data_IF_969066255437
#
_entry.id   IF_969066255437
#
_cell.length_a   1.000
_cell.length_b   1.000
_cell.length_c   1.000
_cell.angle_alpha   90.00
_cell.angle_beta   90.00
_cell.angle_gamma   90.00
#
_symmetry.space_group_name_H-M   'P 1'
#
loop_
_entity.id
_entity.type
_entity.pdbx_description
1 polymer ?
#
# COMPACT_ATOMS: atom_id res chain seq x y z
N UNK A 1 -13.66 29.40 3.50
CA UNK A 1 -12.58 28.50 2.34
C UNK A 1 -10.73 28.97 2.38
N UNK A 2 -10.28 27.75 2.29
CA UNK A 2 -9.32 28.03 1.78
C UNK A 2 -8.59 28.29 -0.05
N UNK A 3 -8.24 29.56 0.32
CA UNK A 3 -7.82 29.90 -1.34
C UNK A 3 -6.45 29.01 -2.08
N UNK A 4 -5.60 28.48 -1.30
CA UNK A 4 -4.42 27.65 -1.15
C UNK A 4 -5.05 26.19 -1.57
N UNK A 5 -4.74 25.22 -2.88
CA UNK A 5 -4.93 23.97 -3.24
C UNK A 5 -4.35 23.52 -1.94
N UNK A 6 -5.43 22.39 -1.78
CA UNK A 6 -5.06 21.14 -0.89
C UNK A 6 -5.60 20.01 -1.31
N UNK A 7 -4.99 18.84 -1.17
CA UNK A 7 -5.70 17.46 -1.12
C UNK A 7 -5.08 16.36 -0.91
N UNK A 8 -5.65 14.90 -1.34
CA UNK A 8 -4.80 13.84 -0.60
C UNK A 8 -5.29 12.55 -1.73
N UNK A 9 -4.27 11.81 -1.52
CA UNK A 9 -4.09 10.74 -2.52
C UNK A 9 -5.23 9.86 -1.66
N UNK A 10 -6.29 9.23 -2.43
CA UNK A 10 -6.76 8.13 -1.53
C UNK A 10 -6.64 6.78 -2.99
N UNK A 11 -6.20 6.78 -3.26
CA UNK A 11 -6.41 5.30 -4.92
C UNK A 11 -5.39 5.74 -5.22
N UNK A 12 -4.62 4.27 -5.38
CA UNK A 12 -2.76 4.22 -6.77
C UNK A 12 -3.97 3.32 -7.40
N UNK A 13 -3.54 3.39 -8.56
CA UNK A 13 -3.58 2.22 -10.19
C UNK A 13 -2.64 2.13 -10.67
N UNK A 14 -1.53 0.55 -10.83
CA UNK A 14 -0.41 1.12 -11.38
C UNK A 14 -0.69 0.24 -12.57
N UNK A 15 0.13 0.93 -13.86
CA UNK A 15 -0.31 -0.07 -15.16
C UNK A 15 -1.32 -0.09 -15.83
N UNK A 16 -1.83 0.81 -16.02
CA UNK A 16 -3.23 1.25 -16.21
C UNK A 16 -3.15 1.27 -17.84
N UNK A 17 -2.06 1.32 -18.65
CA UNK A 17 -1.74 1.09 -19.75
C UNK A 17 -0.90 0.22 -19.91
N UNK A 18 -0.93 -0.88 -21.12
CA UNK A 18 -0.09 -1.91 -21.25
C UNK A 18 1.34 -1.36 -21.75
N UNK A 19 1.45 -0.69 -22.90
CA UNK A 19 2.47 0.38 -23.77
C UNK A 19 3.18 1.07 -22.98
N UNK A 20 2.33 1.79 -21.67
CA UNK A 20 2.93 2.75 -21.05
C UNK A 20 2.96 2.09 -19.55
N UNK A 21 3.62 1.78 -18.60
CA UNK A 21 3.80 1.45 -17.44
C UNK A 21 3.26 2.29 -16.52
N UNK A 22 2.20 3.08 -16.84
CA UNK A 22 1.68 4.49 -16.31
C UNK A 22 1.19 4.16 -15.27
N UNK A 23 1.72 4.42 -13.86
CA UNK A 23 1.11 4.38 -12.53
C UNK A 23 0.06 6.26 -12.22
N UNK A 24 -1.39 6.07 -11.58
CA UNK A 24 -1.94 7.29 -11.69
C UNK A 24 -2.17 7.11 -10.13
N UNK A 25 -1.72 8.40 -9.41
CA UNK A 25 -2.43 8.75 -7.93
C UNK A 25 -3.68 9.71 -8.35
N UNK A 26 -4.53 8.97 -8.18
CA UNK A 26 -6.25 9.83 -7.57
C UNK A 26 -6.00 10.31 -6.69
N UNK A 27 -6.26 11.67 -6.88
CA UNK A 27 -6.27 12.72 -5.37
C UNK A 27 -7.48 13.53 -5.41
N UNK A 28 -8.24 13.36 -4.25
CA UNK A 28 -9.30 14.44 -3.93
C UNK A 28 -8.85 16.01 -3.61
N UNK A 29 -9.64 16.94 -4.28
CA UNK A 29 -8.88 18.04 -3.83
C UNK A 29 -9.83 18.79 -2.78
N UNK A 30 -9.54 19.13 -1.42
CA UNK A 30 -10.31 19.61 -0.38
C UNK A 30 -10.61 21.21 -0.43
N UNK A 31 -9.38 21.99 -0.89
CA UNK A 31 -9.82 23.53 -0.98
C UNK A 31 -8.66 23.56 -2.61
N UNK A 32 -9.39 25.11 -2.40
CA UNK A 32 -8.56 25.58 -3.99
C UNK A 32 -8.58 25.10 -5.40
N UNK A 33 -7.83 25.33 -6.24
CA UNK A 33 -8.06 24.91 -7.50
C UNK A 33 -6.60 24.42 -7.89
N UNK A 34 -6.98 23.33 -8.23
CA UNK A 34 -6.11 22.65 -9.02
C UNK A 34 -5.74 23.26 -10.73
N UNK A 35 -4.41 23.81 -10.76
CA UNK A 35 -4.02 24.31 -12.14
C UNK A 35 -2.84 23.46 -13.19
N UNK A 36 -3.22 22.88 -13.88
CA UNK A 36 -2.55 21.97 -14.84
C UNK A 36 -0.67 22.53 -14.75
N UNK A 37 0.31 21.58 -13.86
CA UNK A 37 1.54 22.20 -14.03
C UNK A 37 1.94 22.97 -12.63
N UNK A 38 0.86 23.26 -12.03
CA UNK A 38 1.33 23.85 -10.67
C UNK A 38 2.35 23.01 -10.09
N UNK A 39 2.88 23.78 -9.13
CA UNK A 39 4.22 23.03 -8.13
C UNK A 39 3.02 22.91 -6.58
N UNK A 40 3.31 21.71 -5.90
CA UNK A 40 2.46 21.41 -4.95
C UNK A 40 4.31 20.77 -3.89
N UNK A 41 3.89 20.60 -2.59
CA UNK A 41 4.64 20.01 -1.72
C UNK A 41 3.61 19.18 -1.24
N UNK A 42 4.88 17.89 -1.07
CA UNK A 42 4.29 16.66 -0.86
C UNK A 42 4.76 16.73 1.07
N UNK A 43 3.40 16.49 1.73
CA UNK A 43 4.00 16.48 3.51
C UNK A 43 4.78 15.53 3.72
N UNK A 44 4.61 14.59 3.22
CA UNK A 44 5.38 13.40 4.38
C UNK A 44 6.78 13.81 3.97
N UNK A 45 7.55 13.97 2.81
CA UNK A 45 8.59 14.11 2.36
C UNK A 45 9.16 15.71 2.16
N UNK A 46 8.35 16.53 2.38
CA UNK A 46 8.79 18.21 2.16
C UNK A 46 9.19 18.18 0.66
N UNK A 47 8.90 17.49 -0.32
CA UNK A 47 9.73 17.42 -1.19
C UNK A 47 8.77 18.20 -1.97
N UNK A 48 8.53 19.40 -3.50
CA UNK A 48 8.67 19.93 -4.01
C UNK A 48 8.02 19.05 -5.27
N UNK A 49 7.07 19.65 -5.93
CA UNK A 49 7.18 18.37 -7.07
C UNK A 49 5.79 19.16 -8.05
N UNK A 50 6.27 19.48 -9.29
CA UNK A 50 5.28 19.61 -10.48
C UNK A 50 4.21 18.63 -11.09
N UNK A 51 3.33 19.09 -11.09
CA UNK A 51 1.57 18.34 -11.36
C UNK A 51 1.78 18.75 -13.36
N UNK A 52 2.35 18.43 -13.96
CA UNK A 52 2.90 18.97 -15.41
C UNK A 52 1.93 17.97 -15.75
N UNK A 53 1.35 16.59 -15.67
CA UNK A 53 0.62 15.37 -16.04
C UNK A 53 -0.42 15.33 -15.61
N UNK A 54 -1.69 15.65 -15.60
CA UNK A 54 -2.91 15.33 -15.12
C UNK A 54 -3.72 14.64 -15.95
N UNK A 55 -4.83 14.31 -15.64
CA UNK A 55 -6.18 13.48 -16.29
C UNK A 55 -7.10 13.58 -15.68
N UNK A 56 -8.53 14.09 -16.14
CA UNK A 56 -9.87 13.87 -15.34
C UNK A 56 -10.17 12.59 -15.85
N UNK A 57 -11.16 12.01 -14.66
CA UNK A 57 -12.38 10.91 -14.90
C UNK A 57 -13.10 11.45 -15.36
N UNK A 58 -13.81 11.81 -16.03
CA UNK A 58 -15.33 11.70 -16.57
C UNK A 58 -15.88 10.53 -17.28
N UNK A 59 -16.85 9.80 -16.39
CA UNK A 59 -17.68 8.70 -16.97
C UNK A 59 -16.91 7.92 -18.04
N UNK A 60 -16.92 8.21 -18.96
CA UNK A 60 -15.87 7.16 -20.27
C UNK A 60 -15.05 7.79 -20.58
N UNK A 61 -14.33 8.79 -20.51
CA UNK A 61 -13.09 9.30 -21.06
C UNK A 61 -12.10 10.03 -20.34
N UNK A 62 -11.03 9.87 -20.37
CA UNK A 62 -9.69 10.37 -20.36
C UNK A 62 -9.11 11.74 -20.47
N UNK A 63 -9.96 12.58 -20.30
CA UNK A 63 -9.65 14.38 -20.74
C UNK A 63 -8.23 14.98 -20.12
N UNK A 64 -7.22 15.68 -20.95
CA UNK A 64 -6.15 16.17 -20.20
C UNK A 64 -7.41 17.67 -19.87
N UNK A 65 -7.30 17.25 -17.92
CA UNK A 65 -7.57 18.60 -17.44
C UNK A 65 -6.39 19.87 -17.56
N UNK A 66 -6.91 20.97 -17.62
CA UNK A 66 -6.54 22.14 -17.61
C UNK A 66 -6.94 22.81 -15.97
N UNK A 67 -7.80 22.85 -15.39
CA UNK A 67 -8.23 23.29 -14.14
C UNK A 67 -9.60 22.30 -13.61
N UNK A 68 -9.39 22.17 -12.04
CA UNK A 68 -10.00 21.58 -11.12
C UNK A 68 -10.50 22.49 -9.68
N UNK A 69 -11.66 21.89 -8.74
CA UNK A 69 -11.97 22.68 -7.78
C UNK A 69 -11.81 21.68 -7.00
N UNK A 70 -12.11 22.57 -5.36
CA UNK A 70 -12.24 21.98 -4.38
C UNK A 70 -13.73 20.61 -4.80
N UNK A 71 -13.61 19.22 -4.46
CA UNK A 71 -14.60 18.10 -4.68
C UNK A 71 -14.47 17.72 -5.72
N UNK A 72 -13.31 17.79 -6.48
CA UNK A 72 -13.09 17.18 -7.99
C UNK A 72 -12.23 15.96 -7.24
N UNK A 73 -11.99 15.16 -8.52
CA UNK A 73 -11.27 13.43 -8.23
C UNK A 73 -10.41 14.38 -9.18
N UNK A 74 -9.10 13.79 -9.13
CA UNK A 74 -8.13 14.17 -10.69
C UNK A 74 -7.08 12.78 -10.46
N UNK A 75 -6.81 12.72 -11.58
CA UNK A 75 -5.42 11.55 -11.82
C UNK A 75 -4.22 12.23 -11.96
N UNK A 76 -3.38 12.37 -11.01
CA UNK A 76 -1.97 12.48 -11.31
C UNK A 76 -0.95 11.49 -11.89
N UNK A 77 -0.49 11.62 -12.76
CA UNK A 77 0.98 10.59 -13.38
C UNK A 77 2.02 10.59 -12.28
N UNK A 78 2.06 9.11 -12.15
CA UNK A 78 3.10 9.00 -10.56
C UNK A 78 4.03 8.13 -11.36
N UNK A 79 5.17 8.55 -11.24
CA UNK A 79 6.31 7.69 -11.59
C UNK A 79 7.12 7.08 -9.58
N UNK A 80 6.52 6.86 -8.68
CA UNK A 80 6.96 6.20 -7.44
C UNK A 80 6.54 7.21 -6.67
N UNK A 81 6.45 8.85 -6.16
CA UNK A 81 6.25 9.28 -5.39
C UNK A 81 5.48 9.71 -4.39
N UNK A 82 4.20 8.89 -4.72
CA UNK A 82 3.25 9.22 -4.23
C UNK A 82 2.98 7.86 -3.61
N UNK A 83 2.27 7.82 -2.57
CA UNK A 83 1.47 7.05 -1.50
C UNK A 83 -0.36 7.22 -0.69
N UNK A 84 -0.65 6.36 -0.95
CA UNK A 84 -2.18 6.10 -0.27
C UNK A 84 -2.14 6.61 1.09
N UNK A 85 -2.91 8.00 1.55
CA UNK A 85 -2.71 8.71 2.30
C UNK A 85 -2.08 10.32 2.29
N UNK A 86 -0.97 10.02 0.87
CA UNK A 86 -0.71 11.29 0.87
C UNK A 86 -1.27 12.37 1.14
N UNK A 87 -0.67 13.55 1.55
CA UNK A 87 -1.28 14.94 1.24
C UNK A 87 -0.44 15.89 0.42
N UNK A 88 -1.10 16.46 -0.61
CA UNK A 88 -0.14 17.82 -1.44
C UNK A 88 -0.84 19.04 -1.30
N UNK A 89 -0.25 20.23 -1.22
CA UNK A 89 -0.63 21.41 -0.60
C UNK A 89 0.18 22.10 -1.58
N UNK A 90 -0.11 23.53 -1.59
CA UNK A 90 0.47 24.66 -2.29
C UNK A 90 0.71 25.99 -0.72
N UNK A 91 1.35 26.90 -0.69
CA UNK A 91 1.14 27.74 0.16
C UNK A 91 2.64 27.37 1.19
N UNK A 92 2.37 29.03 2.05
CA UNK A 92 3.35 28.23 2.87
C UNK A 92 3.31 27.53 4.31
N UNK A 93 1.99 27.13 4.73
CA UNK A 93 1.77 26.34 5.59
C UNK A 93 1.65 25.10 4.82
N UNK A 94 2.15 24.11 5.95
CA UNK A 94 1.67 22.59 5.68
C UNK A 94 0.51 22.39 5.84
N UNK A 95 -0.09 21.72 4.77
CA UNK A 95 -1.62 20.73 5.14
C UNK A 95 -1.29 19.20 5.00
N UNK A 96 -1.99 18.59 6.08
CA UNK A 96 -1.99 17.54 6.49
C UNK A 96 -3.26 17.01 6.76
N UNK A 97 -3.77 15.60 5.76
CA UNK A 97 -5.21 15.10 6.41
C UNK A 97 -4.83 13.68 7.28
N UNK A 98 -5.79 13.78 7.75
CA UNK A 98 -6.18 12.48 8.51
C UNK A 98 -5.70 11.17 7.78
N UNK A 99 -5.11 10.30 8.50
CA UNK A 99 -4.77 9.00 7.78
C UNK A 99 -5.95 8.22 7.24
N UNK A 100 -6.26 7.65 6.17
CA UNK A 100 -7.05 6.97 5.92
C UNK A 100 -6.91 5.35 6.43
N UNK A 101 -7.77 5.32 6.86
CA UNK A 101 -8.68 3.89 7.40
C UNK A 101 -7.88 2.96 6.87
N UNK A 102 -6.92 1.84 7.57
CA UNK A 102 -6.30 0.60 7.45
C UNK A 102 -6.84 -0.37 7.70
N UNK A 103 -7.46 -1.33 6.69
CA UNK A 103 -7.84 -2.73 7.47
C UNK A 103 -6.95 -3.36 7.95
N UNK A 104 -7.14 -4.08 8.65
CA UNK A 104 -6.23 -5.35 9.06
C UNK A 104 -6.90 -6.11 8.86
N UNK A 105 -5.97 -7.22 7.58
CA UNK A 105 -5.97 -8.07 6.77
C UNK A 105 -6.04 -9.56 7.69
N UNK A 106 -7.30 -10.31 7.17
CA UNK A 106 -7.66 -11.93 7.86
C UNK A 106 -7.54 -13.09 7.34
N UNK A 107 -6.85 -12.87 6.32
CA UNK A 107 -6.29 -14.26 4.95
C UNK A 107 -5.77 -14.01 4.25
N UNK A 108 -4.15 -15.16 4.84
CA UNK A 108 -3.45 -14.84 4.41
C UNK A 108 -2.60 -16.31 3.55
N UNK A 109 -2.08 -15.45 2.28
CA UNK A 109 -1.58 -16.27 1.22
C UNK A 109 0.02 -16.21 1.15
N UNK A 110 0.91 -17.22 1.26
CA UNK A 110 2.09 -17.73 0.93
C UNK A 110 2.21 -16.94 -0.63
N UNK A 111 3.30 -16.33 -1.44
CA UNK A 111 3.22 -16.63 -2.55
C UNK A 111 4.57 -16.36 -3.52
N UNK A 112 5.05 -17.36 -3.99
CA UNK A 112 6.42 -17.77 -4.66
C UNK A 112 5.98 -17.41 -6.16
N UNK A 113 6.95 -17.50 -6.87
CA UNK A 113 7.16 -17.37 -8.42
C UNK A 113 7.25 -18.80 -8.70
N UNK A 114 6.24 -18.97 -9.88
CA UNK A 114 5.79 -20.70 -10.10
C UNK A 114 7.23 -20.89 -11.25
N UNK A 115 7.96 -19.71 -11.81
CA UNK A 115 9.14 -19.85 -12.79
C UNK A 115 10.30 -19.27 -11.90
N UNK A 116 11.33 -19.66 -12.02
CA UNK A 116 12.19 -19.00 -11.42
C UNK A 116 12.98 -17.84 -12.13
N UNK A 117 13.09 -18.38 -13.56
CA UNK A 117 13.36 -17.59 -14.57
C UNK A 117 12.35 -16.22 -14.98
N UNK A 118 11.27 -15.87 -14.41
CA UNK A 118 10.77 -14.89 -14.11
C UNK A 118 10.36 -13.85 -12.77
N UNK A 119 11.64 -14.62 -12.43
CA UNK A 119 11.96 -13.29 -10.80
C UNK A 119 12.00 -12.66 -10.85
N UNK A 120 12.79 -11.70 -11.30
CA UNK A 120 12.49 -9.78 -11.88
C UNK A 120 11.41 -9.40 -12.07
N UNK A 121 10.55 -10.14 -13.38
CA UNK A 121 8.92 -9.54 -13.22
C UNK A 121 8.40 -9.56 -12.10
N UNK A 122 7.96 -10.74 -11.05
CA UNK A 122 7.41 -11.13 -9.81
C UNK A 122 7.81 -10.30 -8.87
N UNK A 123 8.98 -9.73 -8.88
CA UNK A 123 9.33 -8.76 -8.03
C UNK A 123 8.52 -7.88 -8.27
N UNK A 124 8.90 -6.88 -9.14
CA UNK A 124 8.68 -5.65 -9.90
C UNK A 124 7.04 -5.74 -9.89
N UNK A 125 6.26 -7.08 -9.86
CA UNK A 125 4.89 -7.18 -9.97
C UNK A 125 4.16 -7.09 -8.47
N UNK A 126 4.59 -7.92 -7.57
CA UNK A 126 5.28 -7.48 -6.10
C UNK A 126 5.00 -6.15 -5.61
N UNK A 127 6.08 -5.84 -6.02
CA UNK A 127 5.91 -4.16 -5.00
C UNK A 127 5.66 -3.41 -5.80
N UNK A 128 4.83 -3.51 -7.18
CA UNK A 128 4.31 -2.36 -7.69
C UNK A 128 2.23 -2.41 -7.29
N UNK A 129 2.15 -3.53 -7.28
CA UNK A 129 0.42 -3.93 -7.19
C UNK A 129 0.19 -3.65 -5.40
N UNK A 130 1.18 -3.89 -4.56
CA UNK A 130 0.65 -3.95 -3.20
C UNK A 130 0.67 -2.77 -3.07
N UNK A 131 1.67 -1.46 -3.90
CA UNK A 131 1.21 0.06 -3.62
C UNK A 131 0.13 0.20 -3.74
N UNK A 132 -1.00 -0.39 -4.34
CA UNK A 132 -2.11 0.07 -4.23
C UNK A 132 -3.14 -0.17 -3.86
N UNK A 133 -2.83 -0.76 -2.61
CA UNK A 133 -3.17 -1.19 -0.89
C UNK A 133 -4.39 -1.69 -1.10
N UNK A 134 -4.81 -3.06 -2.14
CA UNK A 134 -5.81 -4.08 -2.09
C UNK A 134 -4.89 -5.44 -1.77
N UNK A 135 -3.87 -5.45 -1.63
CA UNK A 135 -3.36 -6.72 -0.90
C UNK A 135 -1.99 -6.29 -0.30
N UNK A 136 -1.53 -6.34 1.28
CA UNK A 136 -0.60 -6.39 2.08
C UNK A 136 0.54 -7.13 1.90
N UNK A 137 1.47 -6.69 2.17
CA UNK A 137 2.72 -7.31 2.13
C UNK A 137 3.78 -7.59 2.93
N UNK A 138 3.65 -9.12 3.60
CA UNK A 138 4.96 -9.00 4.70
C UNK A 138 6.00 -10.28 3.58
N UNK A 139 7.09 -10.09 4.43
CA UNK A 139 8.43 -10.77 4.61
C UNK A 139 8.27 -11.49 5.51
N UNK A 140 8.56 -13.10 5.19
CA UNK A 140 9.23 -13.83 6.51
C UNK A 140 10.58 -13.24 6.76
N UNK A 141 10.80 -13.64 8.15
CA UNK A 141 12.48 -13.41 8.88
C UNK A 141 13.13 -14.40 8.68
N UNK A 142 12.43 -15.79 8.47
CA UNK A 142 13.27 -16.82 8.70
C UNK A 142 13.69 -16.92 6.94
N UNK A 143 12.75 -16.84 6.22
CA UNK A 143 12.63 -17.32 4.80
C UNK A 143 12.97 -16.61 3.88
N UNK A 144 12.78 -15.16 4.32
CA UNK A 144 12.59 -14.23 3.20
C UNK A 144 11.27 -14.03 2.19
N UNK A 145 10.62 -15.20 2.32
CA UNK A 145 9.43 -15.92 1.72
C UNK A 145 8.27 -14.66 1.48
N UNK A 146 7.49 -14.08 0.81
CA UNK A 146 6.28 -13.39 0.54
C UNK A 146 4.83 -13.67 0.88
N UNK A 147 4.57 -13.22 1.98
CA UNK A 147 3.21 -13.55 2.39
C UNK A 147 2.21 -12.34 2.08
N UNK A 148 1.22 -12.36 1.50
CA UNK A 148 -0.10 -11.18 1.20
C UNK A 148 -1.17 -11.57 2.40
N UNK A 149 -1.19 -10.18 2.48
CA UNK A 149 -2.22 -10.21 3.78
C UNK A 149 -4.09 -9.62 2.52
N UNK A 150 -4.93 -9.96 3.17
CA UNK A 150 -6.34 -9.37 2.18
C UNK A 150 -7.31 -9.26 3.50
N UNK A 151 -8.29 -9.01 3.26
CA UNK A 151 -9.62 -8.74 3.76
C UNK A 151 -10.57 -9.72 3.29
N UNK A 152 -10.58 -9.95 1.83
CA UNK A 152 -11.50 -10.91 1.03
C UNK A 152 -10.35 -11.20 -0.16
N UNK A 153 -10.84 -12.85 -0.05
CA UNK A 153 -10.55 -13.86 -0.93
C UNK A 153 -10.30 -13.14 -2.51
N UNK A 154 -10.89 -12.22 -2.70
CA UNK A 154 -11.43 -12.09 -4.53
C UNK A 154 -9.94 -10.73 -4.59
N UNK A 155 -9.50 -10.26 -3.77
CA UNK A 155 -7.99 -9.54 -3.89
C UNK A 155 -7.04 -10.21 -4.23
N UNK A 156 -6.78 -11.80 -3.76
CA UNK A 156 -5.71 -12.71 -4.53
C UNK A 156 -5.86 -13.12 -5.44
N UNK A 157 -7.50 -13.47 -5.81
CA UNK A 157 -7.60 -13.74 -7.35
C UNK A 157 -7.04 -12.85 -8.70
N UNK A 158 -7.45 -11.64 -7.57
CA UNK A 158 -7.42 -10.18 -9.18
C UNK A 158 -5.93 -10.16 -8.74
N UNK A 159 -5.42 -10.24 -7.58
CA UNK A 159 -3.66 -9.91 -7.63
C UNK A 159 -3.14 -10.71 -8.83
N UNK A 160 -3.39 -12.36 -8.04
CA UNK A 160 -2.95 -13.33 -8.89
C UNK A 160 -3.17 -13.36 -11.17
N UNK A 161 -4.28 -12.56 -11.44
CA UNK A 161 -4.61 -12.36 -12.21
C UNK A 161 -3.79 -11.08 -13.38
N UNK A 162 -3.95 -10.35 -12.38
CA UNK A 162 -2.59 -9.23 -12.91
C UNK A 162 -1.29 -9.53 -12.86
N UNK A 163 -0.70 -10.43 -12.13
CA UNK A 163 0.66 -10.84 -12.10
C UNK A 163 0.81 -11.59 -13.39
N UNK A 164 0.10 -12.16 -13.83
CA UNK A 164 -0.16 -13.35 -15.36
C UNK A 164 -0.14 -12.29 -16.46
N UNK A 165 -1.32 -11.35 -16.16
CA UNK A 165 -1.47 -10.50 -17.57
C UNK A 165 -0.44 -9.31 -17.61
N UNK A 166 -0.29 -8.61 -16.21
CA UNK A 166 0.53 -7.26 -16.52
C UNK A 166 1.74 -7.56 -16.49
N UNK A 167 2.39 -8.39 -15.75
CA UNK A 167 4.33 -9.01 -15.28
C UNK A 167 4.84 -9.90 -16.10
N UNK A 168 3.36 -10.90 -17.00
CA UNK A 168 3.91 -12.34 -17.37
C UNK A 168 4.78 -12.69 -16.26
N UNK A 169 3.93 -13.06 -15.39
CA UNK A 169 4.44 -13.49 -13.89
C UNK A 169 3.40 -14.26 -13.34
N UNK A 170 3.54 -16.19 -13.78
CA UNK A 170 2.73 -16.55 -12.85
C UNK A 170 2.78 -16.76 -11.44
N UNK A 171 2.08 -16.46 -10.68
CA UNK A 171 2.18 -16.82 -8.90
C UNK A 171 1.73 -18.60 -8.22
N UNK A 172 2.08 -18.96 -7.45
CA UNK A 172 1.67 -20.13 -6.50
C UNK A 172 1.32 -19.08 -5.03
N UNK A 173 -0.32 -19.59 -5.09
CA UNK A 173 -0.29 -19.26 -3.55
C UNK A 173 -0.65 -20.27 -2.88
N UNK A 174 -0.28 -20.28 -1.61
CA UNK A 174 -0.41 -21.69 -0.95
C UNK A 174 -1.39 -20.50 0.52
N UNK A 175 -2.94 -21.01 0.88
CA UNK A 175 -3.17 -20.89 1.93
C UNK A 175 -2.74 -20.90 2.87
N UNK A 176 -2.31 -19.66 4.19
CA UNK A 176 -1.80 -19.84 5.42
C UNK A 176 -3.23 -20.03 6.29
N UNK A 177 -4.72 -19.92 6.28
CA UNK A 177 -5.58 -19.70 6.93
C UNK A 177 -5.64 -18.45 7.40
N UNK A 178 -6.58 -18.14 8.38
CA UNK A 178 -6.78 -16.62 9.22
C UNK A 178 -5.78 -16.59 9.97
N UNK A 179 -5.04 -15.18 9.80
CA UNK A 179 -4.62 -14.76 10.99
C UNK A 179 -4.38 -13.69 11.79
N UNK A 180 -3.77 -13.42 12.85
CA UNK A 180 -4.25 -12.23 13.41
C UNK A 180 -2.77 -11.87 13.35
N UNK A 181 -2.61 -10.32 12.73
CA UNK A 181 -1.36 -9.61 12.87
C UNK A 181 -1.10 -8.60 13.83
N UNK A 182 0.13 -8.89 14.67
CA UNK A 182 0.09 -7.78 15.77
C UNK A 182 1.70 -7.07 15.75
N UNK A 183 1.94 -5.70 15.34
CA UNK A 183 3.14 -5.11 15.51
C UNK A 183 3.83 -5.03 16.88
N UNK A 184 5.22 -5.37 16.64
CA UNK A 184 6.12 -5.32 18.07
C UNK A 184 7.08 -4.17 17.71
N UNK A 185 7.50 -3.43 18.44
CA UNK A 185 8.60 -2.80 18.92
C UNK A 185 10.05 -3.39 18.84
N UNK A 186 11.01 -2.80 17.87
CA UNK A 186 11.52 -3.50 17.31
C UNK A 186 13.11 -3.82 18.24
N UNK A 187 12.53 -2.65 19.97
CA UNK A 187 13.52 -2.81 20.58
C UNK A 187 12.98 -3.87 21.55
N UNK A 188 12.37 -4.84 21.15
CA UNK A 188 11.75 -5.51 21.93
C UNK A 188 11.50 -7.05 21.74
N UNK A 189 11.86 -6.59 20.16
CA UNK A 189 11.80 -8.32 19.28
C UNK A 189 13.18 -9.32 19.65
N UNK A 190 13.23 -9.78 19.99
CA UNK A 190 13.47 -11.51 20.21
C UNK A 190 13.21 -12.25 18.97
N UNK A 191 14.25 -13.04 17.90
CA UNK A 191 13.77 -13.32 16.88
C UNK A 191 13.46 -15.22 17.50
N UNK A 192 13.70 -15.49 18.47
CA UNK A 192 13.45 -16.74 19.69
C UNK A 192 11.93 -16.81 19.87
N UNK A 193 11.40 -15.70 20.17
CA UNK A 193 10.11 -15.81 20.58
C UNK A 193 9.21 -16.08 18.88
N UNK A 194 9.19 -16.35 17.85
CA UNK A 194 8.71 -17.08 17.08
C UNK A 194 8.37 -18.40 16.95
N UNK A 195 7.56 -18.85 16.56
CA UNK A 195 7.34 -20.22 16.58
C UNK A 195 6.08 -20.42 15.41
N UNK A 196 5.79 -21.78 15.48
CA UNK A 196 4.31 -21.86 13.94
C UNK A 196 3.05 -21.62 14.79
N UNK A 197 2.76 -20.94 15.78
CA UNK A 197 1.97 -20.92 16.62
C UNK A 197 1.63 -18.95 15.91
N UNK A 198 3.25 -18.52 16.16
CA UNK A 198 3.17 -16.90 15.67
C UNK A 198 4.45 -16.86 14.98
N UNK A 199 3.79 -16.45 13.54
CA UNK A 199 5.08 -16.26 12.49
C UNK A 199 5.49 -14.79 12.78
N UNK A 200 6.73 -14.87 12.80
CA UNK A 200 7.53 -12.95 12.57
C UNK A 200 8.04 -13.03 10.88
N UNK A 201 7.01 -11.44 10.70
CA UNK A 201 7.07 -11.27 9.55
C UNK A 201 7.63 -9.94 9.87
N UNK A 202 8.54 -9.25 8.41
CA UNK A 202 8.12 -7.47 8.36
C UNK A 202 7.51 -7.28 7.40
N UNK A 203 6.60 -6.12 7.87
CA UNK A 203 5.87 -5.37 6.45
C UNK A 203 6.56 -4.84 5.99
N UNK A 204 5.86 -3.94 4.76
CA UNK A 204 6.63 -3.26 3.81
C UNK A 204 7.42 -2.04 4.40
N UNK A 205 6.98 -1.36 5.30
CA UNK A 205 8.56 -0.28 5.95
C UNK A 205 9.51 -1.50 7.04
N UNK A 206 9.17 -2.30 6.72
CA UNK A 206 10.25 -3.42 7.46
C UNK A 206 9.72 -3.20 8.88
N UNK A 207 8.72 -2.64 9.43
CA UNK A 207 8.52 -3.06 10.87
C UNK A 207 8.09 -4.62 11.37
N UNK A 208 8.93 -5.00 12.19
CA UNK A 208 8.34 -6.16 12.43
C UNK A 208 6.67 -6.32 13.10
N UNK A 209 6.02 -8.07 12.98
CA UNK A 209 5.23 -7.90 13.97
C UNK A 209 4.87 -10.00 13.87
N UNK A 210 4.22 -10.24 14.13
CA UNK A 210 3.82 -11.48 14.02
C UNK A 210 2.24 -11.94 14.03
N UNK A 211 2.37 -12.93 12.97
CA UNK A 211 1.15 -13.16 12.82
C UNK A 211 0.74 -14.67 13.28
N UNK A 212 -0.27 -14.34 14.48
CA UNK A 212 -0.59 -15.49 15.45
C UNK A 212 -1.19 -16.04 14.00
N UNK A 213 -1.72 -17.70 14.80
CA UNK A 213 -2.78 -18.74 14.11
C UNK A 213 -4.51 -18.41 14.65
N UNK A 214 -4.56 -17.61 15.93
CA UNK A 214 -5.63 -17.37 16.29
C UNK A 214 -5.72 -16.58 17.69
N UNK A 215 -6.70 -16.11 18.07
CA UNK A 215 -6.23 -15.50 19.86
C UNK A 215 -6.03 -15.96 20.91
N UNK A 216 -5.54 -17.60 21.06
CA UNK A 216 -5.34 -18.15 21.93
C UNK A 216 -3.92 -17.95 21.75
N UNK A 217 -3.52 -18.10 20.88
CA UNK A 217 -1.77 -17.61 20.35
C UNK A 217 -1.45 -16.43 21.10
N UNK A 218 -2.01 -15.55 20.49
CA UNK A 218 -1.60 -13.97 21.09
C UNK A 218 -1.82 -14.05 22.30
N UNK A 219 -2.63 -14.37 23.08
CA UNK A 219 -2.86 -14.46 24.79
C UNK A 219 -1.44 -15.30 25.19
N UNK A 220 -1.62 -16.43 25.00
CA UNK A 220 -0.09 -17.68 25.51
C UNK A 220 1.02 -16.79 25.46
N UNK A 221 1.35 -16.13 24.22
CA UNK A 221 2.37 -15.38 23.47
C UNK A 221 2.23 -13.70 24.89
N UNK A 222 1.24 -12.87 25.14
CA UNK A 222 1.52 -11.94 26.10
C UNK A 222 1.85 -12.80 27.46
N UNK A 223 0.97 -13.57 28.09
CA UNK A 223 1.20 -14.44 29.21
C UNK A 223 2.29 -14.75 29.07
N UNK A 224 3.60 -15.34 27.89
CA UNK A 224 4.66 -15.74 28.32
C UNK A 224 5.62 -14.57 28.29
N UNK A 225 5.57 -13.94 27.68
CA UNK A 225 6.11 -12.20 27.16
C UNK A 225 5.48 -11.04 28.04
N UNK A 226 4.67 -10.73 29.23
CA UNK A 226 3.95 -9.90 29.96
C UNK A 226 4.70 -8.06 29.56
N UNK A 227 5.68 -8.34 29.47
CA UNK A 227 6.69 -6.71 29.35
C UNK A 227 6.33 -6.35 27.77
N UNK A 228 6.51 -7.34 26.38
CA UNK A 228 6.09 -7.00 24.99
C UNK A 228 4.90 -6.47 24.95
N UNK A 229 4.79 -5.36 24.39
CA UNK A 229 3.99 -4.23 24.01
C UNK A 229 3.41 -4.76 22.23
N UNK A 230 2.40 -5.39 22.31
CA UNK A 230 1.63 -5.35 21.12
C UNK A 230 0.87 -4.56 20.62
N UNK A 231 0.69 -4.32 19.01
CA UNK A 231 -0.05 -2.88 18.80
C UNK A 231 -1.13 -3.64 17.30
N UNK A 232 -1.83 -3.08 17.35
CA UNK A 232 -2.71 -3.09 16.20
C UNK A 232 -3.04 -2.05 15.44
N UNK A 233 -2.74 -2.11 13.57
CA UNK A 233 -3.37 -0.94 13.01
C UNK A 233 -4.73 -0.64 12.70
N UNK A 234 -5.30 0.14 13.26
CA UNK A 234 -6.67 0.21 12.62
C UNK A 234 -7.10 1.55 11.93
#
# INVERSE_FOLDING_TARGET
DRKDFSGFIFKIQANMNPNHRDRIAFVRICSGEFDRGMDVFLERTGKKLRLSNSTQFMADTRETLETAVAGDIIGLYDTGNFQIGDSIYTGKKAVKFEKLPQFTPELFMRVTAKNVMKQKSFHKGIQQLVQEGAVQLYQSYSTGDYILGAVGQLQFEVFQFRMANEYNSEVVMTPMGHKIARWIDPEQLDEKMSSSRNLLVKDRAGMPLFLFENEFAERWFMDKYPDVKLTAKL
#
